data_IF_985013715067
#
_entry.id   IF_985013715067
#
_cell.length_a   1.000
_cell.length_b   1.000
_cell.length_c   1.000
_cell.angle_alpha   90.00
_cell.angle_beta   90.00
_cell.angle_gamma   90.00
#
_symmetry.space_group_name_H-M   'P 1'
#
loop_
_entity.id
_entity.type
_entity.pdbx_description
1 polymer ?
#
# COMPACT_ATOMS: atom_id res chain seq x y z
N UNK A 1 26.08 -91.15 38.48
CA UNK A 1 25.56 -90.39 38.70
C UNK A 1 27.08 -89.28 38.36
N UNK A 2 26.61 -88.57 37.57
CA UNK A 2 27.40 -87.23 37.13
C UNK A 2 27.16 -86.25 38.78
N UNK A 3 27.73 -86.11 39.24
CA UNK A 3 27.71 -85.43 40.01
C UNK A 3 28.37 -83.89 39.91
N UNK A 4 28.99 -83.21 39.01
CA UNK A 4 29.87 -82.30 38.71
C UNK A 4 28.52 -81.35 37.43
N UNK A 5 27.46 -81.77 36.99
CA UNK A 5 26.75 -80.93 36.37
C UNK A 5 25.51 -80.75 36.58
N UNK A 6 24.65 -80.65 37.39
CA UNK A 6 22.99 -80.09 37.75
C UNK A 6 22.49 -79.51 36.42
N UNK A 7 22.27 -79.72 35.60
CA UNK A 7 21.80 -78.86 34.41
C UNK A 7 20.28 -78.57 34.63
N UNK A 8 19.40 -79.14 35.49
CA UNK A 8 18.31 -78.77 35.80
C UNK A 8 18.50 -77.70 37.07
N UNK A 9 19.47 -77.60 37.96
CA UNK A 9 19.83 -76.39 38.99
C UNK A 9 20.41 -75.27 37.74
N UNK A 10 21.17 -74.82 36.95
CA UNK A 10 21.72 -74.47 36.20
C UNK A 10 20.64 -73.75 35.03
N UNK A 11 19.63 -74.33 34.78
CA UNK A 11 17.93 -74.04 34.01
C UNK A 11 17.90 -73.28 34.80
N UNK A 12 16.99 -73.62 35.98
CA UNK A 12 16.36 -73.15 37.07
C UNK A 12 17.15 -71.45 37.63
N UNK A 13 18.92 -71.52 37.58
CA UNK A 13 19.22 -69.68 37.84
C UNK A 13 18.99 -69.15 36.50
N UNK A 14 19.02 -69.61 35.49
CA UNK A 14 18.79 -68.65 34.48
C UNK A 14 17.32 -68.56 34.26
N UNK A 15 16.60 -69.10 34.37
CA UNK A 15 15.49 -68.96 34.65
C UNK A 15 14.99 -67.49 35.62
N UNK A 16 15.36 -68.03 36.71
CA UNK A 16 15.79 -67.13 37.52
C UNK A 16 16.50 -65.27 37.53
N UNK A 17 17.65 -65.46 36.86
CA UNK A 17 18.35 -64.13 36.84
C UNK A 17 17.40 -63.91 35.00
N UNK A 18 16.61 -64.13 34.32
CA UNK A 18 15.95 -63.74 33.72
C UNK A 18 14.76 -62.90 33.99
N UNK A 19 14.19 -63.83 34.70
CA UNK A 19 13.00 -63.23 35.26
C UNK A 19 13.37 -61.96 36.49
N UNK A 20 14.73 -62.22 37.16
CA UNK A 20 14.90 -60.61 38.05
C UNK A 20 15.02 -59.87 36.79
N UNK A 21 15.78 -59.92 36.09
CA UNK A 21 15.96 -58.96 34.89
C UNK A 21 14.86 -58.17 34.14
N UNK A 22 14.10 -59.22 33.99
CA UNK A 22 12.77 -58.40 33.67
C UNK A 22 11.61 -57.77 34.31
N UNK A 23 11.81 -58.01 35.50
CA UNK A 23 11.45 -57.01 36.97
C UNK A 23 12.03 -56.24 37.32
N UNK A 24 13.43 -56.36 37.05
CA UNK A 24 14.24 -55.22 37.00
C UNK A 24 13.20 -53.65 36.20
N UNK A 25 13.69 -54.42 34.61
CA UNK A 25 13.16 -53.54 33.35
C UNK A 25 11.69 -53.19 33.82
N UNK A 26 11.26 -53.79 34.59
CA UNK A 26 9.40 -53.58 34.87
C UNK A 26 9.49 -52.67 35.66
N UNK A 27 9.73 -52.63 37.08
CA UNK A 27 10.19 -51.50 37.75
C UNK A 27 10.94 -50.53 37.20
N UNK A 28 12.01 -49.88 36.52
CA UNK A 28 12.20 -49.10 35.70
C UNK A 28 11.57 -48.43 34.93
N UNK A 29 10.61 -49.02 34.24
CA UNK A 29 9.25 -48.74 33.61
C UNK A 29 8.61 -48.14 34.46
N UNK A 30 7.47 -48.96 35.25
CA UNK A 30 6.77 -48.01 36.25
C UNK A 30 6.99 -47.07 37.11
N UNK A 31 8.20 -47.09 37.54
CA UNK A 31 9.18 -45.79 37.78
C UNK A 31 9.49 -44.50 37.19
N UNK A 32 9.70 -44.90 36.01
CA UNK A 32 9.92 -43.70 35.14
C UNK A 32 8.45 -43.39 34.17
N UNK A 33 7.23 -44.34 34.29
CA UNK A 33 6.36 -43.95 33.43
C UNK A 33 7.08 -43.97 31.93
N UNK A 34 7.63 -44.94 31.60
CA UNK A 34 7.80 -44.68 30.49
C UNK A 34 8.08 -46.21 29.97
N UNK A 35 7.75 -46.32 28.70
CA UNK A 35 7.65 -47.69 28.06
C UNK A 35 9.49 -48.31 27.61
N UNK A 36 10.19 -47.37 27.27
CA UNK A 36 11.37 -47.17 27.16
C UNK A 36 12.11 -46.00 27.21
N UNK A 37 13.16 -46.52 28.39
CA UNK A 37 14.19 -45.40 29.36
C UNK A 37 15.26 -45.47 28.55
N UNK A 38 16.39 -47.10 28.06
CA UNK A 38 17.67 -46.79 27.54
C UNK A 38 17.63 -46.69 26.01
N UNK A 39 18.54 -46.90 25.55
CA UNK A 39 18.48 -46.86 23.60
C UNK A 39 18.66 -49.07 23.34
N UNK A 40 19.40 -49.36 24.51
CA UNK A 40 19.10 -50.65 24.32
C UNK A 40 17.90 -51.33 24.03
N UNK A 41 17.10 -50.59 24.80
CA UNK A 41 15.57 -50.94 24.86
C UNK A 41 14.40 -51.51 23.32
N UNK A 42 14.42 -50.17 22.68
CA UNK A 42 14.39 -49.94 21.14
C UNK A 42 14.91 -48.86 20.51
N UNK A 43 16.09 -48.74 19.79
CA UNK A 43 16.40 -47.66 19.42
C UNK A 43 15.90 -46.76 18.14
N UNK A 44 15.34 -47.64 17.43
CA UNK A 44 14.50 -46.31 16.66
C UNK A 44 13.44 -45.63 17.17
N UNK A 45 12.57 -46.64 18.07
CA UNK A 45 11.64 -46.18 18.81
C UNK A 45 11.82 -45.02 19.51
N UNK A 46 13.11 -44.97 20.19
CA UNK A 46 13.63 -43.88 21.20
C UNK A 46 13.93 -42.75 20.16
N UNK A 47 14.36 -42.75 19.11
CA UNK A 47 14.74 -42.14 18.09
C UNK A 47 13.54 -41.23 17.84
N UNK A 48 12.50 -41.65 17.37
CA UNK A 48 11.10 -41.44 16.92
C UNK A 48 10.56 -40.30 18.43
N UNK A 49 10.44 -41.17 19.07
CA UNK A 49 10.02 -40.55 21.03
C UNK A 49 10.49 -38.95 21.02
N UNK A 50 12.17 -39.35 20.88
CA UNK A 50 12.97 -37.47 21.44
C UNK A 50 12.63 -36.87 19.95
N UNK A 51 12.39 -37.39 18.97
CA UNK A 51 12.20 -36.61 17.87
C UNK A 51 10.78 -36.22 17.68
N UNK A 52 9.38 -36.47 18.33
CA UNK A 52 8.47 -35.50 18.89
C UNK A 52 8.26 -35.12 20.09
N UNK A 53 9.41 -35.71 21.47
CA UNK A 53 9.90 -34.70 22.12
C UNK A 53 9.87 -33.08 22.00
N UNK A 54 10.91 -33.18 21.31
CA UNK A 54 11.50 -32.09 20.43
C UNK A 54 10.86 -31.02 19.57
N UNK A 55 9.51 -32.18 18.94
CA UNK A 55 8.72 -31.19 18.43
C UNK A 55 7.46 -30.52 19.39
N UNK A 56 7.31 -31.46 20.03
CA UNK A 56 6.09 -31.22 21.19
C UNK A 56 7.15 -29.79 21.65
N UNK A 57 8.23 -29.48 22.16
CA UNK A 57 8.57 -28.67 22.98
C UNK A 57 8.82 -27.26 21.96
N UNK A 58 9.29 -27.51 21.17
CA UNK A 58 9.45 -26.58 19.95
C UNK A 58 7.80 -25.82 19.36
N UNK A 59 7.08 -26.88 19.26
CA UNK A 59 5.14 -26.35 18.78
C UNK A 59 5.01 -25.90 20.70
N UNK A 60 5.08 -26.01 21.86
CA UNK A 60 5.01 -24.87 22.76
C UNK A 60 5.50 -24.13 22.58
N UNK A 61 7.03 -23.57 22.58
CA UNK A 61 7.39 -22.15 22.10
C UNK A 61 7.04 -21.63 20.96
N UNK A 62 6.58 -22.28 19.98
CA UNK A 62 5.73 -21.60 19.09
C UNK A 62 4.93 -20.50 19.34
N UNK A 63 3.79 -21.96 20.03
CA UNK A 63 2.64 -21.11 20.77
C UNK A 63 2.88 -19.47 21.58
N UNK A 64 3.58 -20.16 22.38
CA UNK A 64 4.14 -18.81 23.13
C UNK A 64 4.64 -17.43 22.21
N UNK A 65 5.87 -17.65 20.87
CA UNK A 65 5.95 -16.61 20.51
C UNK A 65 4.99 -15.88 19.52
N UNK A 66 3.62 -17.14 19.45
CA UNK A 66 2.66 -16.15 18.74
C UNK A 66 1.65 -15.54 19.35
N UNK A 67 1.76 -16.13 20.70
CA UNK A 67 0.73 -15.18 21.84
C UNK A 67 1.52 -13.90 21.71
N UNK A 68 2.81 -14.00 22.13
CA UNK A 68 3.61 -12.65 22.00
C UNK A 68 3.41 -11.86 20.59
N UNK A 69 3.59 -12.57 19.63
CA UNK A 69 3.23 -11.44 18.07
C UNK A 69 1.48 -10.88 18.09
N UNK A 70 0.68 -11.62 18.58
CA UNK A 70 -0.73 -11.07 18.97
C UNK A 70 -0.73 -9.82 19.84
N UNK A 71 0.17 -10.22 20.77
CA UNK A 71 -0.04 -9.01 21.94
C UNK A 71 0.50 -7.64 21.28
N UNK A 72 1.85 -7.86 20.33
CA UNK A 72 1.94 -6.85 19.99
C UNK A 72 1.41 -5.72 18.87
N UNK A 73 0.53 -7.06 18.06
CA UNK A 73 -0.07 -6.47 16.89
C UNK A 73 -1.42 -5.73 17.52
N UNK A 74 -2.26 -6.07 18.64
CA UNK A 74 -2.94 -5.90 19.37
C UNK A 74 -2.50 -4.00 20.01
N UNK A 75 -1.37 -3.91 20.44
CA UNK A 75 -0.87 -3.08 20.61
C UNK A 75 -0.97 -1.72 19.65
N UNK A 76 -0.27 -2.62 18.55
CA UNK A 76 -0.37 -1.55 17.18
C UNK A 76 -1.69 -1.00 16.36
N UNK A 77 -2.62 -1.81 16.94
CA UNK A 77 -3.68 -1.85 16.50
C UNK A 77 -4.46 -0.72 17.01
N UNK A 78 -4.37 -0.78 18.56
CA UNK A 78 -4.76 0.25 19.65
C UNK A 78 -4.41 1.91 19.32
N UNK A 79 -3.17 1.45 19.32
CA UNK A 79 -2.37 3.08 18.36
C UNK A 79 -2.63 3.53 16.86
N UNK A 80 -3.11 2.70 16.35
CA UNK A 80 -4.08 3.07 15.18
C UNK A 80 -5.13 3.20 14.60
N UNK A 81 -6.16 2.91 15.72
CA UNK A 81 -7.35 3.41 16.74
C UNK A 81 -7.47 4.48 17.23
N UNK A 82 -6.52 5.39 17.60
CA UNK A 82 -6.13 6.44 18.39
C UNK A 82 -6.01 7.49 17.50
N UNK A 83 -5.20 6.69 16.03
CA UNK A 83 -4.48 8.01 14.83
C UNK A 83 -5.89 7.74 13.83
N UNK A 84 -6.79 6.62 13.81
CA UNK A 84 -8.08 6.80 13.32
C UNK A 84 -9.01 8.01 13.82
N UNK A 85 -9.49 8.18 15.18
CA UNK A 85 -9.82 9.01 15.69
C UNK A 85 -9.44 9.98 15.60
N UNK A 86 -8.05 10.41 15.75
CA UNK A 86 -7.55 11.93 15.62
C UNK A 86 -7.88 12.31 14.25
N UNK A 87 -7.76 11.39 13.05
CA UNK A 87 -8.62 11.74 11.68
C UNK A 87 -9.61 12.30 11.48
N UNK A 88 -10.21 11.35 12.39
CA UNK A 88 -12.05 11.40 11.97
C UNK A 88 -11.81 12.88 13.04
N UNK A 89 -11.48 13.56 13.84
CA UNK A 89 -11.74 14.96 14.70
C UNK A 89 -11.15 15.79 13.57
N UNK A 90 -9.80 15.75 12.90
CA UNK A 90 -9.36 16.31 11.83
C UNK A 90 -10.25 17.00 10.35
N UNK A 91 -11.08 15.91 10.09
CA UNK A 91 -11.99 16.00 8.82
C UNK A 91 -13.09 16.52 9.53
N UNK A 92 -13.40 16.49 10.74
CA UNK A 92 -14.81 17.67 11.11
C UNK A 92 -14.05 19.16 11.06
N UNK A 93 -13.21 19.06 11.40
CA UNK A 93 -12.45 20.30 11.80
C UNK A 93 -12.10 21.05 10.28
N UNK A 94 -11.70 20.69 9.23
CA UNK A 94 -11.74 20.54 7.65
C UNK A 94 -13.07 20.95 7.32
N UNK A 95 -14.00 20.20 7.58
CA UNK A 95 -15.53 20.53 7.05
C UNK A 95 -16.54 21.66 7.84
N UNK A 96 -15.29 22.00 9.18
CA UNK A 96 -16.00 23.56 9.51
C UNK A 96 -15.60 24.49 8.88
N UNK A 97 -14.14 24.58 8.37
CA UNK A 97 -12.98 25.65 8.08
C UNK A 97 -13.81 25.71 6.85
N UNK A 98 -14.11 24.45 6.37
CA UNK A 98 -14.75 24.81 4.77
C UNK A 98 -15.56 25.43 4.48
N UNK A 99 -16.31 25.90 5.71
CA UNK A 99 -17.39 26.80 5.51
C UNK A 99 -17.11 28.08 5.22
N UNK A 100 -17.08 28.53 3.96
CA UNK A 100 -16.59 30.17 3.95
C UNK A 100 -17.63 30.81 4.37
N UNK A 101 -18.69 30.82 4.16
CA UNK A 101 -19.87 31.73 4.43
C UNK A 101 -20.35 31.95 6.07
N UNK A 102 -20.23 31.11 6.93
CA UNK A 102 -19.79 30.53 8.54
C UNK A 102 -18.63 31.06 9.52
N UNK A 103 -17.54 31.32 8.63
CA UNK A 103 -16.28 31.07 9.39
C UNK A 103 -15.63 32.96 9.36
N UNK A 104 -14.75 33.40 10.34
CA UNK A 104 -14.47 34.52 10.09
C UNK A 104 -12.74 33.99 10.09
N UNK A 105 -11.86 34.70 9.89
CA UNK A 105 -10.40 34.85 10.14
C UNK A 105 -10.18 34.42 11.70
N UNK A 106 -10.58 34.49 13.01
CA UNK A 106 -10.40 34.08 13.83
C UNK A 106 -11.06 32.76 14.14
N UNK A 107 -12.02 32.17 13.91
CA UNK A 107 -12.55 30.68 13.86
C UNK A 107 -11.55 30.09 13.22
N UNK A 108 -11.13 30.69 11.66
CA UNK A 108 -10.32 29.38 10.85
C UNK A 108 -8.87 29.44 11.62
N UNK A 109 -8.48 30.50 12.28
CA UNK A 109 -7.34 30.32 13.13
C UNK A 109 -7.10 29.95 14.55
N UNK A 110 -8.58 29.37 15.49
CA UNK A 110 -9.13 28.48 15.95
C UNK A 110 -8.96 27.28 16.10
N UNK A 111 -9.68 26.62 14.44
CA UNK A 111 -9.77 25.42 13.41
C UNK A 111 -8.31 24.96 13.58
N UNK A 112 -7.15 25.88 12.99
CA UNK A 112 -5.95 25.51 12.57
C UNK A 112 -5.02 25.01 13.51
N UNK A 113 -5.41 25.69 14.98
CA UNK A 113 -4.57 25.66 15.99
C UNK A 113 -5.05 24.46 16.67
N UNK A 114 -6.08 23.94 16.53
CA UNK A 114 -6.76 22.90 16.90
C UNK A 114 -6.28 21.88 16.25
N UNK A 115 -5.96 21.74 15.01
CA UNK A 115 -5.70 20.74 13.74
C UNK A 115 -4.35 20.38 13.86
N UNK A 116 -3.52 21.68 13.87
CA UNK A 116 -1.79 21.35 14.52
C UNK A 116 -1.57 20.66 15.78
N UNK A 117 -2.38 20.61 16.80
CA UNK A 117 -2.82 19.86 18.44
C UNK A 117 -2.94 18.49 17.78
N UNK A 118 -3.75 17.84 16.60
CA UNK A 118 -3.88 16.99 16.10
C UNK A 118 -2.71 16.15 15.41
N UNK A 119 -2.26 16.82 14.70
CA UNK A 119 -0.90 16.54 13.84
C UNK A 119 -0.08 16.14 14.89
N UNK A 120 0.24 17.12 16.27
CA UNK A 120 0.99 16.83 17.25
C UNK A 120 0.77 15.43 17.95
N UNK A 121 -0.15 15.49 18.03
CA UNK A 121 -0.94 14.03 18.58
C UNK A 121 -0.51 12.85 17.89
N UNK A 122 -0.93 12.56 16.64
CA UNK A 122 -0.54 11.94 15.86
C UNK A 122 0.84 11.11 15.68
N UNK A 123 1.67 12.35 15.73
CA UNK A 123 3.34 12.22 15.38
C UNK A 123 3.46 11.59 17.03
N UNK A 124 2.89 11.75 17.91
CA UNK A 124 3.40 11.69 19.31
C UNK A 124 2.79 10.00 19.75
N UNK A 125 2.00 9.63 18.88
CA UNK A 125 1.47 8.42 18.76
C UNK A 125 2.14 7.39 17.86
N UNK A 126 2.56 7.82 17.12
CA UNK A 126 3.59 7.40 15.99
C UNK A 126 4.67 7.24 16.84
N UNK A 127 5.20 7.84 17.30
CA UNK A 127 6.99 8.02 18.11
C UNK A 127 6.95 7.54 19.10
N UNK A 128 5.93 7.07 20.15
CA UNK A 128 5.76 6.82 21.51
C UNK A 128 5.26 5.22 21.11
N UNK A 129 4.42 4.97 20.18
CA UNK A 129 4.22 3.00 20.16
C UNK A 129 5.14 2.53 20.40
N UNK A 130 5.31 2.01 20.96
CA UNK A 130 6.16 0.60 21.03
C UNK A 130 5.97 -0.54 22.06
N UNK A 131 6.40 -1.84 21.84
CA UNK A 131 6.30 -2.96 22.43
C UNK A 131 7.98 -3.32 22.84
N UNK A 132 8.32 -3.42 24.18
CA UNK A 132 9.40 -3.60 24.46
C UNK A 132 10.43 -2.18 24.37
N UNK A 133 11.34 -2.59 23.28
CA UNK A 133 12.58 -1.64 22.92
C UNK A 133 11.87 -1.47 21.57
N UNK A 134 11.09 -1.80 20.90
CA UNK A 134 10.47 -1.70 19.45
C UNK A 134 9.73 -0.93 19.20
N UNK A 135 9.92 -0.03 18.32
CA UNK A 135 8.99 1.15 17.69
C UNK A 135 8.15 0.36 16.96
N UNK A 136 6.77 0.76 16.46
CA UNK A 136 6.13 -0.04 15.51
C UNK A 136 5.11 1.02 15.01
N UNK A 137 5.02 2.15 15.17
CA UNK A 137 4.00 3.14 14.49
C UNK A 137 5.32 4.09 13.46
N UNK A 138 6.53 4.16 13.90
CA UNK A 138 7.37 5.53 13.37
C UNK A 138 8.23 5.09 11.66
N UNK A 139 7.92 3.48 11.46
CA UNK A 139 8.31 3.09 10.08
C UNK A 139 9.38 2.25 10.23
N UNK A 140 10.27 1.96 11.36
CA UNK A 140 11.49 1.27 11.52
C UNK A 140 10.78 -0.03 11.28
N UNK A 141 9.87 -0.75 11.66
CA UNK A 141 9.25 -2.01 11.33
C UNK A 141 8.71 -2.11 10.22
N UNK A 142 8.81 -1.44 9.33
CA UNK A 142 8.48 -1.49 7.63
C UNK A 142 10.16 -2.22 6.45
N UNK A 143 9.78 -2.10 5.36
CA UNK A 143 10.46 -2.60 4.70
C UNK A 143 10.25 -0.64 4.18
N UNK A 144 11.53 -0.56 3.92
CA UNK A 144 12.27 0.42 3.81
C UNK A 144 12.88 1.18 2.24
N UNK A 145 12.43 1.78 1.35
CA UNK A 145 13.32 1.92 -0.13
C UNK A 145 14.02 3.48 0.12
N UNK A 146 14.88 3.55 -0.76
CA UNK A 146 15.44 4.87 -0.90
C UNK A 146 15.79 4.71 -2.76
N UNK A 147 14.94 5.41 -3.28
CA UNK A 147 15.20 5.73 -4.76
C UNK A 147 16.19 7.00 -5.65
N UNK A 148 17.10 6.38 -6.33
CA UNK A 148 18.20 7.01 -7.05
C UNK A 148 17.38 7.18 -8.37
N UNK A 149 17.40 8.31 -8.78
CA UNK A 149 17.11 8.83 -10.08
C UNK A 149 15.83 9.75 -10.27
N UNK A 150 15.97 10.58 -11.56
CA UNK A 150 14.67 11.37 -11.30
C UNK A 150 13.23 10.92 -11.74
N UNK A 151 12.61 11.30 -11.67
CA UNK A 151 10.89 10.90 -10.86
C UNK A 151 10.97 9.77 -10.51
N UNK A 152 12.00 9.04 -10.00
CA UNK A 152 11.41 7.57 -8.97
C UNK A 152 11.17 7.77 -8.24
N UNK A 153 10.65 7.07 -7.33
CA UNK A 153 9.82 6.93 -5.47
C UNK A 153 9.43 6.13 -5.56
N UNK A 154 9.79 5.77 -4.00
CA UNK A 154 9.63 3.98 -3.43
C UNK A 154 7.96 4.40 -3.22
N UNK A 155 7.40 3.39 -3.08
CA UNK A 155 6.05 3.32 -2.88
C UNK A 155 5.67 1.92 -1.52
N UNK A 156 6.24 1.27 -2.20
CA UNK A 156 5.48 0.00 -0.51
C UNK A 156 6.67 -1.12 -1.10
N UNK A 157 6.24 -2.21 -0.44
CA UNK A 157 7.23 -3.56 -0.54
C UNK A 157 6.37 -4.82 0.15
N UNK A 158 6.41 -5.68 -0.29
CA UNK A 158 5.85 -6.68 0.69
C UNK A 158 6.36 -7.29 1.91
N UNK A 159 6.35 -7.86 2.80
CA UNK A 159 6.58 -8.35 3.87
C UNK A 159 8.09 -9.37 3.38
N UNK A 160 7.83 -10.00 2.24
CA UNK A 160 8.74 -11.11 1.60
C UNK A 160 9.67 -10.38 1.08
N UNK A 161 9.80 -9.42 0.60
CA UNK A 161 10.68 -8.88 0.02
C UNK A 161 12.05 -8.94 0.38
N UNK A 162 13.19 -9.42 -0.18
CA UNK A 162 14.68 -9.64 0.23
C UNK A 162 15.13 -7.95 -0.30
N UNK A 163 15.86 -8.33 1.02
CA UNK A 163 17.06 -6.16 1.02
C UNK A 163 18.05 -6.50 -0.59
N UNK A 164 17.79 -5.24 -0.92
CA UNK A 164 18.52 -5.16 -1.86
C UNK A 164 20.40 -5.09 -0.90
N UNK A 165 21.52 -5.42 -1.74
CA UNK A 165 22.61 -5.07 -1.45
C UNK A 165 22.90 -3.64 -1.53
N UNK A 166 24.18 -3.22 -0.84
CA UNK A 166 25.03 -1.55 -0.88
C UNK A 166 24.67 -0.89 -2.36
N UNK A 167 24.40 -1.77 -3.58
CA UNK A 167 24.38 -1.34 -4.95
C UNK A 167 23.17 -0.83 -5.08
N UNK A 168 21.82 -1.42 -4.08
CA UNK A 168 20.57 -1.38 -4.68
C UNK A 168 20.22 -2.45 -5.61
N UNK A 169 18.84 -2.60 -5.93
CA UNK A 169 18.45 -3.07 -7.43
C UNK A 169 18.38 -1.87 -8.38
N UNK A 170 18.87 -2.11 -9.74
CA UNK A 170 18.47 -1.72 -10.74
C UNK A 170 17.32 -1.43 -11.10
N UNK A 171 16.79 -0.15 -11.70
CA UNK A 171 14.98 -0.02 -12.42
C UNK A 171 15.65 0.54 -13.72
N UNK A 172 14.85 0.10 -14.81
CA UNK A 172 14.51 0.20 -16.17
C UNK A 172 13.29 0.00 -16.71
N UNK A 173 12.89 1.59 -16.67
CA UNK A 173 11.67 1.80 -17.39
C UNK A 173 11.34 1.57 -18.76
N UNK A 174 11.01 0.82 -19.34
CA UNK A 174 10.69 0.95 -21.21
C UNK A 174 9.46 1.74 -21.69
N UNK A 175 8.72 2.05 -20.59
CA UNK A 175 7.20 2.97 -21.06
C UNK A 175 7.11 3.45 -19.98
N UNK A 176 6.84 4.97 -19.71
CA UNK A 176 6.18 5.50 -18.82
C UNK A 176 4.84 5.37 -18.98
N UNK A 177 3.75 5.94 -18.06
CA UNK A 177 2.39 6.02 -17.73
C UNK A 177 2.03 7.45 -18.43
N UNK A 178 0.89 6.93 -19.27
CA UNK A 178 0.15 8.25 -19.84
C UNK A 178 -1.42 8.17 -19.16
N UNK A 179 -2.16 9.15 -19.91
CA UNK A 179 -3.48 10.08 -18.72
C UNK A 179 -3.96 9.23 -20.39
N UNK A 180 -5.40 9.17 -20.38
CA UNK A 180 -6.07 9.42 -21.55
C UNK A 180 -6.66 11.06 -21.62
N UNK A 181 -6.83 10.86 -23.24
CA UNK A 181 -6.52 12.38 -23.77
C UNK A 181 -6.76 12.42 -24.74
N UNK A 182 -8.05 13.08 -24.77
CA UNK A 182 -8.62 14.02 -26.16
C UNK A 182 -8.78 14.84 -26.37
N UNK A 183 -8.47 15.75 -27.97
CA UNK A 183 -7.57 16.48 -28.56
C UNK A 183 -9.32 16.23 -29.89
N UNK A 184 -10.06 17.57 -29.72
CA UNK A 184 -11.22 17.66 -31.21
C UNK A 184 -10.17 17.95 -31.97
N UNK A 185 -10.70 17.98 -33.07
CA UNK A 185 -10.05 18.82 -34.59
C UNK A 185 -10.42 19.56 -35.00
N UNK A 186 -11.60 19.94 -34.30
CA UNK A 186 -12.32 21.40 -35.00
C UNK A 186 -11.90 22.12 -33.72
N UNK A 187 -11.77 23.63 -34.38
CA UNK A 187 -11.45 24.95 -33.05
C UNK A 187 -12.63 25.21 -32.38
N UNK A 188 -12.84 25.12 -31.65
CA UNK A 188 -14.08 26.04 -30.51
C UNK A 188 -14.06 27.65 -30.86
N UNK A 189 -14.84 28.27 -31.49
CA UNK A 189 -15.06 29.76 -32.30
C UNK A 189 -16.16 29.87 -31.59
N UNK A 190 -16.22 31.65 -31.38
CA UNK A 190 -17.06 32.30 -30.93
C UNK A 190 -18.72 32.03 -31.77
N UNK A 191 -18.66 31.72 -32.68
CA UNK A 191 -19.46 31.57 -33.45
C UNK A 191 -20.33 30.20 -33.44
N UNK A 192 -19.49 29.27 -32.87
CA UNK A 192 -20.05 27.91 -32.34
C UNK A 192 -20.92 28.11 -30.61
N UNK A 193 -20.27 29.04 -29.71
CA UNK A 193 -20.55 29.43 -28.28
C UNK A 193 -21.50 30.06 -28.97
N UNK A 194 -21.62 31.30 -29.93
CA UNK A 194 -23.05 31.71 -29.78
C UNK A 194 -24.32 30.94 -30.60
N UNK A 195 -24.13 29.63 -31.10
CA UNK A 195 -25.39 29.04 -32.07
C UNK A 195 -25.68 27.81 -30.35
N UNK A 196 -25.15 27.90 -29.14
CA UNK A 196 -25.34 27.42 -27.88
C UNK A 196 -25.14 25.40 -28.52
N UNK A 197 -23.71 25.46 -28.18
CA UNK A 197 -23.07 24.19 -28.15
C UNK A 197 -22.88 23.26 -27.35
N UNK A 198 -23.67 21.90 -27.17
CA UNK A 198 -23.35 21.21 -26.64
C UNK A 198 -22.94 20.14 -26.06
N UNK A 199 -22.16 20.09 -25.17
CA UNK A 199 -21.09 19.25 -24.57
C UNK A 199 -21.14 18.33 -23.96
N UNK A 200 -21.17 16.91 -23.80
CA UNK A 200 -21.24 15.77 -23.05
C UNK A 200 -20.05 14.93 -22.50
N UNK A 201 -19.86 14.79 -21.56
CA UNK A 201 -18.29 14.24 -20.48
C UNK A 201 -19.13 13.26 -19.75
N UNK A 202 -18.61 12.30 -19.82
CA UNK A 202 -19.03 10.73 -19.23
C UNK A 202 -18.00 9.99 -18.68
N UNK A 203 -17.88 9.79 -17.44
CA UNK A 203 -16.89 9.30 -16.77
C UNK A 203 -17.52 8.55 -15.55
N UNK A 204 -17.13 7.31 -15.78
CA UNK A 204 -17.78 6.26 -13.76
C UNK A 204 -18.92 5.91 -14.14
N UNK A 205 -19.87 6.65 -14.94
CA UNK A 205 -20.88 6.27 -14.38
C UNK A 205 -21.62 8.05 -14.65
N UNK A 206 -20.69 9.49 -14.02
CA UNK A 206 -21.55 10.57 -14.04
C UNK A 206 -21.12 11.27 -15.26
N UNK A 207 -22.14 11.97 -15.22
CA UNK A 207 -21.56 13.05 -16.60
C UNK A 207 -22.06 14.46 -16.67
N UNK A 208 -21.39 14.98 -17.16
CA UNK A 208 -21.81 16.16 -17.19
C UNK A 208 -22.38 16.83 -18.73
N UNK A 209 -23.29 17.57 -18.61
CA UNK A 209 -23.87 18.16 -19.81
C UNK A 209 -23.71 19.58 -20.07
N UNK A 210 -22.62 20.06 -20.65
CA UNK A 210 -22.21 21.76 -20.57
C UNK A 210 -23.18 22.18 -21.95
N UNK A 211 -23.53 22.79 -21.85
CA UNK A 211 -24.34 24.24 -23.23
C UNK A 211 -23.53 25.51 -23.03
N UNK A 212 -23.16 25.70 -23.61
CA UNK A 212 -22.65 27.22 -24.22
C UNK A 212 -23.59 28.24 -24.15
N UNK A 213 -23.37 29.67 -23.47
CA UNK A 213 -24.07 30.62 -23.43
C UNK A 213 -23.63 31.63 -24.46
N UNK A 214 -24.75 32.05 -25.73
CA UNK A 214 -24.63 33.00 -26.01
C UNK A 214 -24.08 34.55 -25.88
N UNK A 215 -23.03 35.28 -25.82
CA UNK A 215 -22.45 36.30 -25.83
C UNK A 215 -21.31 36.08 -24.77
N UNK A 216 -21.11 34.55 -24.43
CA UNK A 216 -19.74 34.62 -23.29
C UNK A 216 -18.75 34.02 -24.40
N UNK A 217 -17.50 34.88 -24.35
CA UNK A 217 -16.19 34.25 -24.52
C UNK A 217 -15.58 32.87 -24.56
N UNK A 218 -14.81 32.86 -25.48
CA UNK A 218 -14.00 31.79 -25.43
C UNK A 218 -12.93 31.34 -23.50
N UNK A 219 -12.68 32.23 -23.22
CA UNK A 219 -12.06 31.97 -22.51
C UNK A 219 -13.22 31.88 -21.18
N UNK A 220 -14.41 32.40 -21.19
CA UNK A 220 -15.30 32.29 -20.21
C UNK A 220 -16.27 31.32 -20.20
N UNK A 221 -16.30 30.90 -21.39
CA UNK A 221 -16.75 29.52 -21.85
C UNK A 221 -15.93 28.28 -21.48
N UNK A 222 -14.77 27.98 -21.46
CA UNK A 222 -13.85 27.42 -21.12
C UNK A 222 -13.58 26.83 -19.79
N UNK A 223 -13.77 27.81 -19.12
CA UNK A 223 -13.91 28.41 -17.23
C UNK A 223 -14.65 27.70 -16.82
N UNK A 224 -16.32 28.20 -17.39
CA UNK A 224 -17.43 27.53 -16.96
C UNK A 224 -17.80 26.07 -17.32
N UNK A 225 -16.73 25.77 -18.27
CA UNK A 225 -17.00 23.80 -18.48
C UNK A 225 -15.75 23.07 -17.49
N UNK A 226 -14.98 23.80 -17.13
CA UNK A 226 -13.79 23.59 -16.50
C UNK A 226 -14.22 23.27 -14.70
N UNK A 227 -15.56 24.67 -14.04
CA UNK A 227 -15.82 24.37 -13.09
C UNK A 227 -17.37 22.97 -12.87
N UNK A 228 -18.01 23.57 -14.24
CA UNK A 228 -18.82 22.02 -14.42
C UNK A 228 -18.17 20.60 -14.49
N UNK A 229 -17.05 20.43 -14.56
CA UNK A 229 -16.61 19.54 -14.36
C UNK A 229 -15.99 19.16 -13.27
N UNK A 230 -15.32 19.70 -12.65
CA UNK A 230 -14.98 19.75 -11.12
C UNK A 230 -15.96 20.14 -10.41
N UNK A 231 -17.32 20.13 -10.36
CA UNK A 231 -18.54 20.39 -9.57
C UNK A 231 -19.07 18.64 -9.51
N UNK A 232 -19.28 18.49 -10.92
CA UNK A 232 -19.84 16.71 -11.06
C UNK A 232 -18.87 15.96 -10.23
N UNK A 233 -17.51 16.29 -9.86
CA UNK A 233 -16.90 15.45 -9.87
C UNK A 233 -16.06 14.31 -10.76
N UNK A 234 -15.78 14.55 -11.82
CA UNK A 234 -15.19 14.26 -13.08
C UNK A 234 -13.62 14.19 -12.85
N UNK A 235 -13.21 12.94 -12.97
CA UNK A 235 -11.91 13.32 -13.05
C UNK A 235 -11.22 13.08 -14.57
N UNK A 236 -11.88 14.30 -15.21
CA UNK A 236 -11.34 14.82 -16.18
C UNK A 236 -10.87 16.77 -16.40
N UNK A 237 -9.90 16.87 -16.65
CA UNK A 237 -9.54 18.15 -16.82
C UNK A 237 -9.68 18.90 -18.31
N UNK A 238 -10.00 20.10 -18.79
CA UNK A 238 -10.00 20.92 -19.38
C UNK A 238 -8.35 21.53 -19.58
N UNK A 239 -7.73 20.69 -20.36
CA UNK A 239 -6.15 21.08 -20.83
C UNK A 239 -6.16 23.06 -21.43
N UNK A 240 -6.27 23.83 -20.73
CA UNK A 240 -6.00 25.07 -21.28
C UNK A 240 -5.08 25.72 -21.53
N UNK A 241 -4.31 26.67 -22.68
CA UNK A 241 -3.14 26.61 -22.82
C UNK A 241 -2.68 27.60 -22.33
N UNK A 242 -1.55 27.86 -21.59
CA UNK A 242 -0.96 28.75 -20.16
C UNK A 242 -0.08 29.94 -21.34
N UNK A 243 -0.02 29.64 -22.79
CA UNK A 243 0.98 30.73 -23.76
C UNK A 243 -0.24 31.30 -24.51
N UNK A 244 -0.59 32.45 -24.77
CA UNK A 244 -1.64 32.94 -26.12
C UNK A 244 -2.99 33.28 -25.73
N UNK A 245 -3.15 33.83 -27.01
CA UNK A 245 -4.67 35.03 -26.71
C UNK A 245 -5.99 33.76 -26.22
N UNK A 246 -6.31 33.69 -24.99
CA UNK A 246 -7.23 32.67 -24.49
C UNK A 246 -8.84 32.76 -25.11
N UNK A 247 -8.78 34.51 -25.80
CA UNK A 247 -9.63 34.35 -26.99
C UNK A 247 -9.89 33.65 -28.43
N UNK A 248 -8.38 33.50 -28.52
CA UNK A 248 -8.77 32.97 -29.84
C UNK A 248 -9.26 31.62 -30.18
N UNK A 249 -9.54 31.04 -31.22
CA UNK A 249 -10.09 29.77 -31.52
C UNK A 249 -9.32 28.95 -31.51
N UNK A 250 -9.20 27.83 -30.38
CA UNK A 250 -8.64 27.14 -30.23
C UNK A 250 -9.63 25.04 -29.81
N UNK A 251 -8.66 24.57 -30.39
CA UNK A 251 -9.05 23.35 -30.43
C UNK A 251 -9.46 22.91 -28.76
N UNK A 252 -10.29 22.46 -28.28
CA UNK A 252 -10.59 21.64 -26.74
C UNK A 252 -9.55 20.34 -26.75
N UNK A 253 -8.82 20.39 -25.99
CA UNK A 253 -8.35 19.09 -24.94
C UNK A 253 -8.54 18.49 -23.85
N UNK A 254 -9.32 17.55 -23.88
CA UNK A 254 -9.93 16.62 -22.61
C UNK A 254 -8.59 15.86 -22.00
N UNK A 255 -8.40 15.80 -21.17
CA UNK A 255 -7.46 14.85 -20.25
C UNK A 255 -8.11 14.37 -18.98
N UNK A 256 -7.41 12.85 -18.62
CA UNK A 256 -7.89 12.70 -16.99
C UNK A 256 -6.98 13.03 -16.86
N UNK A 257 -7.36 12.72 -15.34
CA UNK A 257 -6.41 13.23 -14.03
C UNK A 257 -5.73 12.27 -13.65
N UNK A 258 -6.00 11.13 -13.39
CA UNK A 258 -5.40 9.71 -13.26
C UNK A 258 -4.38 9.10 -14.71
N UNK A 259 -3.51 8.78 -14.04
CA UNK A 259 -2.78 7.98 -15.40
C UNK A 259 -3.14 6.27 -15.13
N UNK A 260 -3.18 5.26 -16.30
CA UNK A 260 -3.17 4.19 -17.04
C UNK A 260 -3.77 3.74 -17.67
N UNK A 261 -4.40 2.13 -18.05
CA UNK A 261 -5.10 1.95 -19.22
C UNK A 261 -6.46 1.49 -18.61
N UNK A 262 -6.98 1.70 -16.84
CA UNK A 262 -8.25 1.79 -16.20
C UNK A 262 -9.04 2.77 -16.19
N UNK A 263 -8.22 3.70 -16.62
CA UNK A 263 -9.02 4.78 -16.69
C UNK A 263 -9.27 5.62 -18.34
N UNK A 264 -11.07 6.00 -18.65
CA UNK A 264 -11.20 6.45 -19.54
C UNK A 264 -12.60 7.18 -19.51
N UNK A 265 -12.48 7.98 -20.30
CA UNK A 265 -13.82 9.04 -20.18
C UNK A 265 -14.92 8.68 -21.99
N UNK A 266 -15.43 9.62 -21.77
CA UNK A 266 -16.51 9.66 -23.13
C UNK A 266 -16.85 10.81 -23.12
N UNK A 267 -17.14 11.25 -24.69
CA UNK A 267 -17.31 12.71 -24.88
C UNK A 267 -18.16 12.72 -25.82
N UNK A 268 -19.24 13.51 -26.16
CA UNK A 268 -20.38 13.83 -26.90
C UNK A 268 -20.28 15.63 -27.43
N UNK A 269 -20.26 15.89 -29.01
CA UNK A 269 -20.60 16.81 -29.14
C UNK A 269 -21.90 16.91 -30.17
N UNK A 270 -22.09 18.34 -30.22
CA UNK A 270 -23.44 18.86 -31.42
C UNK A 270 -22.98 19.16 -32.34
N UNK A 271 -21.63 19.66 -32.12
CA UNK A 271 -20.82 19.58 -33.58
C UNK A 271 -19.88 18.76 -33.74
N UNK A 272 -19.62 18.05 -35.27
CA UNK A 272 -18.64 17.24 -35.51
C UNK A 272 -17.26 17.50 -35.43
N UNK A 273 -16.10 16.78 -34.76
CA UNK A 273 -14.80 17.13 -34.96
C UNK A 273 -14.52 17.95 -33.68
N UNK A 274 -15.56 18.86 -33.28
CA UNK A 274 -15.20 19.61 -31.40
C UNK A 274 -15.04 18.71 -30.59
N UNK A 275 -15.24 17.41 -30.30
CA UNK A 275 -15.07 16.37 -29.28
C UNK A 275 -15.83 15.05 -30.03
N UNK A 276 -16.53 14.97 -30.06
CA UNK A 276 -17.15 13.62 -31.12
C UNK A 276 -16.55 13.91 -32.62
N UNK A 277 -16.48 12.33 -32.97
CA UNK A 277 -16.31 12.44 -34.56
C UNK A 277 -17.50 12.71 -35.09
N UNK A 278 -18.74 12.18 -34.51
CA UNK A 278 -19.90 12.44 -35.18
C UNK A 278 -20.49 13.21 -34.74
N UNK A 279 -21.29 14.08 -34.92
CA UNK A 279 -22.29 14.93 -34.09
C UNK A 279 -23.49 13.54 -33.42
N UNK A 280 -23.53 14.35 -32.29
CA UNK A 280 -25.00 13.85 -31.21
C UNK A 280 -24.13 12.23 -30.63
N UNK A 281 -22.65 11.77 -31.04
CA UNK A 281 -22.75 10.53 -30.57
C UNK A 281 -21.78 10.48 -29.66
N UNK A 282 -22.04 9.54 -29.01
CA UNK A 282 -20.64 9.65 -27.68
C UNK A 282 -19.97 9.04 -28.15
N UNK A 283 -18.43 8.84 -28.12
CA UNK A 283 -16.94 8.95 -28.52
C UNK A 283 -16.39 8.41 -27.30
N UNK A 284 -15.76 7.18 -27.50
CA UNK A 284 -14.84 6.44 -26.05
C UNK A 284 -13.45 7.13 -26.24
N UNK A 285 -12.98 7.76 -25.72
CA UNK A 285 -11.77 8.11 -25.11
C UNK A 285 -10.60 7.18 -25.24
N UNK A 286 -9.39 7.22 -26.13
CA UNK A 286 -8.38 6.37 -25.80
C UNK A 286 -7.54 5.86 -24.68
N UNK A 287 -7.58 4.66 -23.76
CA UNK A 287 -7.07 4.89 -22.32
C UNK A 287 -5.81 5.32 -22.57
N UNK A 288 -5.78 5.49 -21.48
CA UNK A 288 -4.17 5.95 -20.99
C UNK A 288 -3.22 4.46 -21.25
N UNK A 289 -2.29 4.52 -20.93
CA UNK A 289 -1.26 3.36 -20.77
C UNK A 289 -0.19 3.24 -18.96
N UNK A 290 -0.41 2.12 -19.00
CA UNK A 290 0.39 1.73 -17.67
C UNK A 290 1.91 1.89 -17.84
N UNK A 291 2.54 2.11 -16.83
CA UNK A 291 3.86 2.22 -16.83
C UNK A 291 4.35 0.77 -17.10
N UNK A 292 5.68 0.43 -17.94
CA UNK A 292 6.10 -0.91 -17.70
C UNK A 292 7.54 -0.72 -17.85
N UNK A 293 8.39 -1.72 -17.09
CA UNK A 293 9.51 -1.99 -16.73
C UNK A 293 10.30 -3.49 -16.01
N UNK A 294 11.18 -3.53 -15.14
CA UNK A 294 11.55 -4.07 -14.91
C UNK A 294 12.83 -3.31 -13.29
N UNK A 295 12.65 -4.52 -12.53
CA UNK A 295 13.20 -4.13 -11.35
C UNK A 295 14.20 -5.40 -10.74
N UNK A 296 15.34 -5.09 -10.63
CA UNK A 296 16.25 -5.86 -10.50
C UNK A 296 16.50 -6.72 -11.55
N UNK A 297 16.35 -6.55 -12.95
CA UNK A 297 16.61 -7.22 -14.40
C UNK A 297 15.30 -8.36 -14.46
N UNK A 298 14.16 -7.96 -13.35
CA UNK A 298 13.12 -8.80 -13.38
C UNK A 298 11.63 -8.44 -13.76
N UNK A 299 10.85 -8.76 -14.58
CA UNK A 299 9.77 -8.41 -14.77
C UNK A 299 8.88 -7.47 -13.80
N UNK A 300 7.87 -6.44 -13.69
CA UNK A 300 7.33 -6.21 -12.94
C UNK A 300 6.27 -5.53 -13.91
N UNK A 301 4.91 -5.51 -13.17
CA UNK A 301 3.60 -5.07 -13.33
C UNK A 301 3.54 -3.76 -13.35
N UNK A 302 2.74 -2.98 -14.22
CA UNK A 302 2.71 -1.27 -14.15
C UNK A 302 0.90 -1.47 -13.98
N UNK A 303 0.68 -0.34 -13.17
CA UNK A 303 -1.13 0.13 -12.77
C UNK A 303 -0.71 1.51 -12.68
N UNK A 304 -0.89 2.28 -13.84
CA UNK A 304 -1.32 4.14 -13.71
C UNK A 304 0.46 3.82 -13.71
N UNK A 305 1.01 4.69 -13.01
CA UNK A 305 2.68 5.32 -12.79
C UNK A 305 3.30 4.22 -11.99
N UNK A 306 2.52 3.29 -10.86
CA UNK A 306 3.25 2.85 -10.05
C UNK A 306 3.02 1.08 -10.86
N UNK A 307 5.00 0.78 -10.92
CA UNK A 307 5.60 -0.33 -10.96
C UNK A 307 6.00 -1.77 -10.00
N UNK A 308 5.28 -2.72 -10.34
CA UNK A 308 5.32 -3.40 -8.70
C UNK A 308 6.17 -5.26 -9.12
N UNK A 309 7.03 -5.32 -8.77
CA UNK A 309 8.04 -6.27 -9.15
C UNK A 309 6.90 -7.50 -8.79
N UNK A 310 6.69 -8.64 -9.93
CA UNK A 310 5.79 -9.63 -9.72
C UNK A 310 6.80 -10.87 -9.87
N UNK A 311 8.05 -10.69 -9.47
CA UNK A 311 8.96 -12.13 -9.27
C UNK A 311 8.16 -13.11 -8.04
N UNK A 312 8.20 -14.06 -8.25
CA UNK A 312 7.55 -15.12 -7.15
C UNK A 312 8.45 -15.26 -6.00
N UNK A 313 8.18 -16.02 -4.65
CA UNK A 313 8.46 -15.72 -3.57
C UNK A 313 9.99 -15.95 -3.32
N UNK A 314 10.82 -15.38 -3.08
CA UNK A 314 12.41 -14.92 -3.00
C UNK A 314 13.01 -14.82 -4.00
N UNK A 315 12.32 -14.01 -5.11
CA UNK A 315 12.99 -13.13 -5.73
C UNK A 315 13.25 -12.13 -5.65
N UNK A 316 14.31 -11.50 -6.36
CA UNK A 316 14.94 -10.00 -5.68
C UNK A 316 13.72 -8.59 -5.59
N UNK A 317 12.74 -9.04 -6.96
CA UNK A 317 11.88 -7.60 -6.87
C UNK A 317 10.58 -8.27 -6.45
N UNK A 318 10.40 -8.89 -5.71
CA UNK A 318 9.29 -9.48 -5.08
C UNK A 318 8.16 -8.52 -4.31
N UNK A 319 7.23 -8.29 -4.90
CA UNK A 319 6.29 -6.96 -4.01
C UNK A 319 6.66 -5.46 -4.11
N UNK A 320 8.00 -5.24 -4.75
CA UNK A 320 8.72 -4.01 -4.19
C UNK A 320 7.83 -3.06 -5.11
N UNK A 321 7.47 -1.87 -5.07
CA UNK A 321 6.44 -0.60 -5.46
C UNK A 321 7.13 0.28 -5.67
N UNK A 322 7.55 0.95 -7.08
CA UNK A 322 7.86 2.33 -7.45
C UNK A 322 6.98 3.19 -7.91
N UNK A 323 7.08 4.11 -7.85
CA UNK A 323 6.51 5.09 -8.59
C UNK A 323 7.15 5.84 -9.50
N UNK A 324 7.06 5.94 -10.46
CA UNK A 324 7.67 6.73 -11.89
C UNK A 324 6.68 7.82 -12.40
N UNK A 325 7.53 8.95 -12.34
CA UNK A 325 6.67 10.35 -12.43
C UNK A 325 7.09 10.56 -13.76
N UNK A 326 8.20 9.98 -14.70
CA UNK A 326 8.70 10.71 -15.52
C UNK A 326 7.74 11.08 -16.92
N UNK A 327 7.31 12.07 -17.49
CA UNK A 327 6.40 11.73 -18.94
C UNK A 327 7.27 10.55 -20.45
N UNK A 328 8.25 10.40 -20.44
CA UNK A 328 9.19 9.52 -20.73
C UNK A 328 10.22 8.59 -20.25
N UNK A 329 10.12 7.52 -21.47
CA UNK A 329 10.94 7.02 -20.38
C UNK A 329 12.45 6.62 -20.80
N UNK A 330 13.86 6.55 -20.12
CA UNK A 330 14.83 6.54 -20.15
C UNK A 330 15.59 6.30 -21.63
N UNK A 331 16.13 6.93 -22.47
CA UNK A 331 16.66 6.07 -23.43
C UNK A 331 17.21 4.75 -23.54
N UNK A 332 16.94 4.23 -24.57
CA UNK A 332 17.26 2.64 -24.82
C UNK A 332 18.44 2.43 -24.25
N UNK A 333 18.59 1.57 -23.20
CA UNK A 333 20.04 1.13 -22.79
C UNK A 333 20.48 1.82 -21.39
N UNK A 334 19.67 3.09 -21.06
CA UNK A 334 19.94 3.83 -20.10
C UNK A 334 19.19 3.57 -18.82
N UNK A 335 19.50 3.08 -17.56
CA UNK A 335 18.63 3.38 -16.58
C UNK A 335 17.90 4.49 -15.78
N UNK A 336 16.61 4.05 -15.62
CA UNK A 336 16.00 4.83 -14.83
C UNK A 336 16.25 5.04 -13.24
N UNK A 337 17.22 4.89 -12.95
CA UNK A 337 18.02 4.31 -12.03
C UNK A 337 17.83 3.05 -11.16
N UNK A 338 17.76 3.69 -9.19
CA UNK A 338 18.29 2.13 -8.54
C UNK A 338 17.29 2.56 -7.75
N UNK A 339 16.98 1.16 -6.72
CA UNK A 339 16.70 1.43 -4.77
C UNK A 339 17.00 0.41 -4.22
N UNK A 340 17.53 1.91 -3.35
CA UNK A 340 18.55 0.33 -2.04
C UNK A 340 17.29 0.54 -0.98
N UNK A 341 16.40 -0.97 -0.75
CA UNK A 341 15.77 -1.42 -0.49
C UNK A 341 16.56 -2.37 1.09
N UNK A 342 15.78 -1.87 2.52
CA UNK A 342 16.05 -2.56 3.25
C UNK A 342 14.48 -3.15 4.10
N UNK A 343 14.44 -4.49 4.27
CA UNK A 343 13.37 -5.28 5.00
C UNK A 343 13.80 -5.39 6.50
N UNK A 344 12.89 -4.48 6.85
CA UNK A 344 13.02 -4.52 8.50
C UNK A 344 11.37 -5.09 9.23
N UNK A 345 10.78 -5.57 8.71
CA UNK A 345 9.38 -6.11 9.10
C UNK A 345 10.30 -7.46 10.19
N UNK A 346 9.13 -7.35 11.08
CA UNK A 346 9.65 -8.44 12.32
C UNK A 346 9.30 -9.86 12.06
N UNK A 347 9.71 -10.52 12.71
CA UNK A 347 9.74 -11.98 11.87
C UNK A 347 9.36 -12.92 13.14
N UNK A 348 8.56 -13.56 13.24
CA UNK A 348 8.24 -14.08 14.50
C UNK A 348 8.12 -15.62 14.07
N UNK A 349 8.72 -16.05 14.50
CA UNK A 349 9.00 -18.33 14.82
C UNK A 349 7.50 -18.80 15.06
N UNK A 350 7.10 -19.38 14.51
CA UNK A 350 5.40 -19.62 14.96
C UNK A 350 5.47 -21.36 13.91
N UNK A 351 6.82 -21.94 14.51
CA UNK A 351 6.98 -23.65 13.74
C UNK A 351 7.72 -24.00 14.92
N UNK A 352 8.26 -25.25 14.70
CA UNK A 352 8.98 -25.87 15.66
C UNK A 352 10.25 -26.05 14.63
N UNK A 353 10.64 -25.88 13.29
CA UNK A 353 11.61 -26.01 12.27
C UNK A 353 12.04 -24.48 11.80
N UNK A 354 13.39 -24.69 11.23
CA UNK A 354 13.81 -23.45 10.64
C UNK A 354 12.84 -22.92 9.20
N UNK A 355 12.87 -21.36 8.76
CA UNK A 355 11.93 -20.82 7.88
C UNK A 355 10.71 -21.14 8.12
N UNK A 356 9.81 -21.72 9.26
CA UNK A 356 8.30 -21.13 10.26
C UNK A 356 8.21 -20.08 10.66
N UNK A 357 8.66 -19.23 9.84
CA UNK A 357 8.54 -17.89 10.63
C UNK A 357 7.32 -16.91 9.72
N UNK A 358 6.36 -16.12 10.44
CA UNK A 358 5.39 -15.43 9.81
C UNK A 358 6.37 -13.60 10.37
N UNK A 359 5.90 -12.91 9.11
CA UNK A 359 6.55 -11.60 8.94
C UNK A 359 5.38 -9.99 9.38
N UNK A 360 5.70 -9.37 9.93
CA UNK A 360 4.69 -8.09 10.05
C UNK A 360 5.38 -7.07 9.84
N UNK A 361 4.39 -6.21 9.22
CA UNK A 361 5.12 -5.44 8.88
C UNK A 361 4.26 -4.01 9.33
N UNK A 362 4.81 -2.57 10.15
CA UNK A 362 4.25 -1.74 10.30
C UNK A 362 4.65 -0.72 9.70
N UNK A 363 3.83 0.12 8.31
CA UNK A 363 3.99 0.95 7.97
C UNK A 363 3.93 2.22 9.13
N UNK A 364 4.81 3.60 8.58
CA UNK A 364 4.79 4.85 9.50
C UNK A 364 3.49 5.51 9.52
N UNK A 365 3.33 6.13 10.39
CA UNK A 365 1.51 6.71 10.98
C UNK A 365 1.77 7.81 10.88
N UNK A 366 3.38 8.70 10.91
CA UNK A 366 3.63 10.10 11.31
C UNK A 366 2.65 10.86 10.31
N UNK A 367 2.15 11.72 10.64
CA UNK A 367 1.77 12.97 9.53
C UNK A 367 2.18 13.28 8.39
N UNK A 368 3.86 13.67 8.40
CA UNK A 368 4.05 13.32 6.93
C UNK A 368 4.29 12.19 5.89
N UNK A 369 3.60 10.99 6.18
CA UNK A 369 3.74 10.13 5.66
C UNK A 369 2.45 9.66 5.65
N UNK A 370 0.90 10.12 5.93
CA UNK A 370 -0.15 9.69 5.59
C UNK A 370 -0.83 11.05 4.80
N UNK A 371 -1.46 10.13 4.12
CA UNK A 371 -2.28 11.27 3.09
C UNK A 371 -1.26 11.79 1.75
N UNK A 372 -0.53 11.19 1.34
CA UNK A 372 1.01 11.50 0.41
C UNK A 372 0.27 11.06 -0.74
N UNK A 373 0.30 11.84 -2.23
CA UNK A 373 -0.01 11.86 -3.24
C UNK A 373 -1.49 12.05 -3.89
N UNK A 374 -1.77 13.23 -3.26
CA UNK A 374 -3.04 13.45 -3.63
C UNK A 374 -3.11 14.35 -4.55
N UNK A 375 -3.25 14.71 -5.34
CA UNK A 375 -3.24 15.83 -6.46
C UNK A 375 -4.61 17.12 -5.70
N UNK A 376 -3.91 18.53 -5.45
CA UNK A 376 -5.06 19.45 -4.78
C UNK A 376 -4.28 20.29 -5.12
N UNK A 377 -5.03 21.70 -5.32
CA UNK A 377 -4.76 22.90 -5.66
C UNK A 377 -3.84 23.60 -4.95
N UNK A 378 -3.85 23.78 -3.91
CA UNK A 378 -3.24 24.08 -2.64
C UNK A 378 -2.05 23.84 -2.27
N UNK A 379 -1.25 22.29 -2.81
CA UNK A 379 0.08 22.64 -2.62
C UNK A 379 0.68 21.39 -1.87
N UNK A 380 -0.73 20.74 -1.30
CA UNK A 380 -0.50 19.81 -0.29
C UNK A 380 0.28 19.01 -0.55
N UNK A 381 1.36 18.20 -0.11
CA UNK A 381 1.76 16.96 -0.05
C UNK A 381 1.19 15.93 0.66
N UNK A 382 1.67 15.91 2.36
CA UNK A 382 1.21 15.31 3.21
C UNK A 382 -0.25 15.99 3.93
N UNK A 383 -0.26 15.30 5.32
CA UNK A 383 -1.30 15.41 6.21
C UNK A 383 -0.76 16.07 7.20
N UNK A 384 0.67 16.41 7.08
CA UNK A 384 1.31 17.54 8.23
C UNK A 384 1.15 18.92 7.58
N UNK A 385 1.14 18.67 5.87
CA UNK A 385 1.05 19.87 5.31
C UNK A 385 0.10 21.09 5.06
N UNK A 386 -0.90 20.74 5.60
CA UNK A 386 -2.64 21.00 5.58
C UNK A 386 -3.01 22.31 6.58
N UNK A 387 -2.88 23.41 5.91
CA UNK A 387 -3.22 24.90 5.95
C UNK A 387 -5.19 24.56 5.72
N UNK A 388 -5.65 25.23 6.61
CA UNK A 388 -7.04 25.40 7.49
C UNK A 388 -7.39 27.20 7.11
N UNK A 389 -6.31 28.09 6.94
CA UNK A 389 -6.76 29.19 6.67
C UNK A 389 -7.36 29.82 5.63
N UNK A 390 -7.56 29.19 4.45
CA UNK A 390 -7.95 29.18 3.73
C UNK A 390 -9.46 28.21 3.12
N UNK A 391 -10.28 28.45 2.64
CA UNK A 391 -11.66 27.59 2.31
C UNK A 391 -10.97 26.40 1.02
N UNK A 392 -10.31 27.32 0.34
CA UNK A 392 -9.79 26.32 -0.28
C UNK A 392 -8.81 25.00 0.35
N UNK A 393 -7.95 25.60 1.18
CA UNK A 393 -6.92 24.76 1.39
C UNK A 393 -7.90 23.95 2.84
N UNK A 394 -9.13 23.82 3.15
CA UNK A 394 -9.66 23.40 3.84
C UNK A 394 -10.27 22.02 2.77
N UNK A 395 -11.37 22.57 1.53
CA UNK A 395 -11.48 21.79 0.75
C UNK A 395 -10.52 20.68 0.24
N UNK A 396 -9.56 21.08 -0.01
CA UNK A 396 -8.13 20.73 -0.42
C UNK A 396 -7.64 19.29 0.63
N UNK A 397 -7.76 19.37 1.67
CA UNK A 397 -7.48 18.90 2.81
C UNK A 397 -8.37 17.91 3.36
N UNK A 398 -9.90 17.63 2.96
CA UNK A 398 -10.43 16.53 2.85
C UNK A 398 -9.84 15.31 2.31
N UNK A 399 -9.62 15.46 0.84
CA UNK A 399 -9.58 14.51 0.50
C UNK A 399 -8.01 14.02 1.26
N UNK A 400 -7.20 14.73 1.20
CA UNK A 400 -5.82 14.37 2.01
C UNK A 400 -6.02 13.26 3.20
N UNK A 401 -7.21 13.99 3.95
CA UNK A 401 -7.42 13.08 5.39
C UNK A 401 -8.30 12.02 4.89
N UNK A 402 -9.10 11.76 3.74
CA UNK A 402 -9.69 10.49 3.37
C UNK A 402 -8.72 9.28 2.74
N UNK A 403 -7.16 9.98 2.45
CA UNK A 403 -6.24 9.34 2.07
C UNK A 403 -5.32 9.09 3.21
N UNK A 404 -5.30 9.60 4.07
CA UNK A 404 -4.91 9.65 5.38
C UNK A 404 -5.89 8.05 6.29
N UNK A 405 -6.95 8.48 5.99
CA UNK A 405 -7.88 7.20 6.94
C UNK A 405 -7.61 6.15 6.37
N UNK A 406 -7.54 5.91 4.75
CA UNK A 406 -7.47 5.16 3.92
C UNK A 406 -5.90 4.50 4.09
N UNK A 407 -5.17 4.75 4.44
CA UNK A 407 -3.69 4.44 4.44
C UNK A 407 -3.79 3.62 6.17
N UNK A 408 -4.37 4.41 6.60
CA UNK A 408 -4.64 3.75 8.77
C UNK A 408 -5.38 2.39 8.36
N UNK A 409 -6.43 2.56 7.49
CA UNK A 409 -6.91 1.10 7.40
C UNK A 409 -6.33 0.06 6.86
N UNK A 410 -5.54 0.70 5.62
CA UNK A 410 -5.16 -0.80 4.83
C UNK A 410 -4.10 -0.82 6.24
N UNK A 411 -2.99 -0.30 6.82
CA UNK A 411 -2.50 -0.30 8.09
C UNK A 411 -2.98 -1.63 8.62
N UNK A 412 -3.98 -1.20 9.29
CA UNK A 412 -4.42 -2.43 10.06
C UNK A 412 -5.19 -3.69 9.29
N UNK A 413 -5.16 -3.61 7.99
CA UNK A 413 -5.95 -4.51 7.13
C UNK A 413 -4.43 -5.05 6.98
N UNK A 414 -3.47 -4.94 6.81
CA UNK A 414 -2.24 -5.99 6.78
C UNK A 414 -1.69 -6.31 8.63
N UNK A 415 -1.98 -5.80 9.27
CA UNK A 415 -2.10 -6.80 10.52
C UNK A 415 -2.55 -8.07 10.87
#
# INVERSE_FOLDING_TARGET
>A
MRININSAANNAHRNLLQTSSKQQKTLERLSSGLKINRGADAPAQLQISEHLRSQSVGLKQAIDNSEMAISLMQTGEAALDEVSRALASAKQLSLHAANEAANDETMLLADQQEFDQIIASINRIARNTQYGQKFLLDGSGAGNGVTTGKGLSFVDAKTTGTSSGVKGYDIDIFRAATRATHRGTVNLTQKLIDRGEQITITEGGRSVDFRTTPGTNIEQTMNQLTNDLKSAGLNVELVIPKKGNRNAPQKLMLRHTKFGSGEFFQVSSNTSGLLSKVANVSHKVQNGIDVKGEIAGEGAVGKGQILTGSGGYGSKNEGISIRYEGNKAPPKGKRAGTITFTQNSLAFQVGPNANQQTRVSFKSSNAQNLGNGVANESGFRSFADIDLMTAQGARDSLDIIDKAIKDVSANRGYM
#
